data_IF_063633064807
#
_entry.id   IF_063633064807
#
_cell.length_a   1.000
_cell.length_b   1.000
_cell.length_c   1.000
_cell.angle_alpha   90.00
_cell.angle_beta   90.00
_cell.angle_gamma   90.00
#
_symmetry.space_group_name_H-M   'P 1'
#
loop_
_entity.id
_entity.type
_entity.pdbx_description
1 polymer ?
#
# COMPACT_ATOMS: atom_id res chain seq x y z
N UNK A 1 -30.28 38.55 7.30
CA UNK A 1 -29.89 36.71 7.42
C UNK A 1 -28.75 36.55 7.94
N UNK A 2 -28.41 36.15 9.17
CA UNK A 2 -27.54 36.08 9.85
C UNK A 2 -26.80 35.21 9.45
N UNK A 3 -25.49 35.19 9.91
CA UNK A 3 -24.02 33.79 9.81
C UNK A 3 -23.67 33.98 11.06
N UNK A 4 -23.95 32.74 11.74
CA UNK A 4 -23.74 32.29 13.22
C UNK A 4 -21.83 31.80 12.67
N UNK A 5 -21.10 33.04 13.78
CA UNK A 5 -19.43 33.01 13.77
C UNK A 5 -19.60 31.60 15.11
N UNK A 6 -19.26 30.64 14.24
CA UNK A 6 -17.87 29.64 15.04
C UNK A 6 -16.71 29.77 16.02
N UNK A 7 -16.60 29.94 16.61
CA UNK A 7 -14.97 30.44 17.08
C UNK A 7 -14.13 29.07 16.81
N UNK A 8 -12.71 29.33 16.33
CA UNK A 8 -12.16 28.65 15.29
C UNK A 8 -10.74 28.22 16.66
N UNK A 9 -10.95 26.74 17.20
CA UNK A 9 -10.10 25.81 17.97
C UNK A 9 -9.14 25.63 16.99
N UNK A 10 -7.81 25.58 16.50
CA UNK A 10 -7.26 25.43 15.92
C UNK A 10 -6.70 23.95 17.07
N UNK A 11 -6.73 22.61 15.71
CA UNK A 11 -6.31 21.30 16.62
C UNK A 11 -5.03 21.48 15.53
N UNK A 12 -3.99 21.43 15.93
CA UNK A 12 -2.78 20.55 15.17
C UNK A 12 -3.04 19.28 14.74
N UNK A 13 -2.77 19.09 13.48
CA UNK A 13 -3.12 17.92 12.28
C UNK A 13 -1.76 17.06 13.12
N UNK A 14 -2.13 15.38 13.27
CA UNK A 14 -0.90 14.65 14.12
C UNK A 14 0.51 15.20 12.80
N UNK A 15 1.65 14.98 13.06
CA UNK A 15 2.89 14.94 12.42
C UNK A 15 3.21 13.62 11.94
N UNK A 16 2.90 13.45 10.82
CA UNK A 16 2.89 11.53 10.63
C UNK A 16 4.72 11.43 10.84
N UNK A 17 5.25 10.80 12.05
CA UNK A 17 6.53 10.76 11.80
C UNK A 17 6.61 9.26 11.10
N UNK A 18 7.44 9.65 9.70
CA UNK A 18 7.89 8.13 8.90
C UNK A 18 8.19 7.04 9.61
N UNK A 19 8.30 6.10 10.14
CA UNK A 19 8.44 5.55 11.00
C UNK A 19 9.22 4.29 10.22
N UNK A 20 10.14 4.74 9.14
CA UNK A 20 11.48 3.76 8.98
C UNK A 20 11.79 2.71 9.99
N UNK A 21 10.87 1.62 10.00
CA UNK A 21 11.11 0.76 11.31
C UNK A 21 12.32 0.02 10.59
N UNK A 22 13.45 -0.20 11.22
CA UNK A 22 14.31 -1.10 11.04
C UNK A 22 13.93 -2.25 11.01
N UNK A 23 14.02 -4.02 10.12
CA UNK A 23 13.51 -4.90 10.32
C UNK A 23 14.93 -5.76 11.06
N UNK A 24 14.30 -5.59 12.02
CA UNK A 24 15.12 -6.63 13.33
C UNK A 24 15.07 -7.84 13.06
N UNK A 25 16.38 -8.65 12.76
CA UNK A 25 16.84 -10.03 12.36
C UNK A 25 15.99 -10.68 12.81
N UNK A 26 14.81 -11.81 12.87
CA UNK A 26 14.57 -12.32 13.67
C UNK A 26 15.20 -13.68 13.67
N UNK A 27 15.30 -13.85 15.32
CA UNK A 27 16.23 -15.13 15.49
C UNK A 27 14.79 -16.58 15.10
N UNK A 28 15.82 -17.87 14.42
CA UNK A 28 15.27 -18.54 14.34
C UNK A 28 15.08 -19.53 15.73
N UNK A 29 13.94 -20.00 15.61
CA UNK A 29 13.59 -20.85 16.54
C UNK A 29 13.94 -22.00 15.96
N UNK A 30 14.68 -23.18 16.25
CA UNK A 30 15.06 -24.12 16.03
C UNK A 30 14.07 -24.95 16.42
N UNK A 31 13.20 -25.69 15.82
CA UNK A 31 12.50 -26.76 15.64
C UNK A 31 12.01 -27.47 14.25
N UNK A 32 12.67 -28.83 13.87
CA UNK A 32 12.17 -29.11 12.60
C UNK A 32 10.98 -29.03 11.97
N UNK A 33 10.46 -28.16 10.88
CA UNK A 33 9.31 -28.00 10.69
C UNK A 33 9.20 -28.88 9.03
N UNK A 34 8.20 -29.33 8.59
CA UNK A 34 8.19 -29.30 6.98
C UNK A 34 8.88 -28.04 6.41
N UNK A 35 9.58 -28.39 5.10
CA UNK A 35 10.34 -27.12 4.51
C UNK A 35 9.24 -26.36 4.04
N UNK A 36 9.68 -25.15 4.86
CA UNK A 36 8.48 -23.79 4.35
C UNK A 36 8.92 -23.79 3.27
N UNK A 37 7.86 -24.07 2.88
CA UNK A 37 7.61 -23.51 1.53
C UNK A 37 6.98 -22.10 0.65
N UNK A 38 7.95 -21.23 0.23
CA UNK A 38 7.41 -20.13 -0.25
C UNK A 38 6.22 -19.89 -1.16
N UNK A 39 5.40 -18.92 -1.21
CA UNK A 39 4.85 -18.41 -2.65
C UNK A 39 5.43 -17.53 -3.61
N UNK A 40 5.59 -18.52 -5.22
CA UNK A 40 5.62 -17.58 -6.21
C UNK A 40 4.25 -16.97 -6.59
N UNK A 41 4.51 -15.22 -6.88
CA UNK A 41 3.27 -14.77 -7.90
C UNK A 41 3.85 -14.07 -8.91
N UNK A 42 2.88 -13.32 -9.83
CA UNK A 42 3.46 -12.42 -10.51
C UNK A 42 2.54 -11.16 -9.73
N UNK A 43 3.36 -9.89 -9.67
CA UNK A 43 2.73 -8.92 -9.41
C UNK A 43 1.19 -7.85 -9.81
N UNK A 44 0.44 -7.97 -9.87
CA UNK A 44 -0.79 -7.22 -10.34
C UNK A 44 -0.22 -5.95 -11.17
N UNK A 45 0.49 -5.10 -10.44
CA UNK A 45 0.68 -3.99 -11.46
C UNK A 45 2.28 -3.86 -12.37
N UNK A 46 3.39 -4.19 -11.39
CA UNK A 46 4.25 -4.45 -12.62
C UNK A 46 5.02 -5.67 -13.14
N UNK A 47 4.17 -6.96 -12.65
CA UNK A 47 4.21 -8.37 -13.46
C UNK A 47 5.44 -8.62 -13.15
N UNK A 48 6.30 -8.03 -12.28
CA UNK A 48 7.58 -8.80 -11.52
C UNK A 48 6.98 -9.89 -10.66
N UNK A 49 7.87 -10.90 -11.03
CA UNK A 49 7.47 -12.22 -10.10
C UNK A 49 8.76 -12.15 -9.07
N UNK A 50 7.64 -12.26 -7.61
CA UNK A 50 7.64 -12.02 -6.48
C UNK A 50 7.72 -12.97 -6.06
N UNK A 51 8.13 -13.63 -4.52
CA UNK A 51 8.40 -14.56 -3.82
C UNK A 51 8.55 -14.42 -2.45
N UNK A 52 7.18 -14.93 -1.18
CA UNK A 52 6.82 -14.27 -0.29
C UNK A 52 7.06 -15.73 0.62
N UNK A 53 7.66 -15.73 1.73
CA UNK A 53 7.19 -16.87 3.37
C UNK A 53 5.74 -16.74 3.58
N UNK A 54 5.77 -18.06 4.10
CA UNK A 54 4.61 -18.22 4.40
C UNK A 54 3.92 -17.46 6.06
N UNK A 55 4.90 -17.00 6.57
CA UNK A 55 4.59 -15.47 7.23
C UNK A 55 4.69 -14.11 6.64
N UNK A 56 4.76 -14.04 5.71
CA UNK A 56 5.08 -12.97 5.19
C UNK A 56 3.46 -12.72 3.79
N UNK A 57 3.12 -14.47 3.57
CA UNK A 57 1.67 -14.49 2.49
C UNK A 57 0.72 -14.12 3.26
N UNK A 58 0.34 -12.89 3.36
CA UNK A 58 -1.42 -12.34 3.81
C UNK A 58 -2.18 -12.10 2.88
N UNK A 59 -2.26 -12.69 1.75
CA UNK A 59 -3.04 -12.50 0.49
C UNK A 59 -2.17 -11.36 -0.21
N UNK A 60 -0.96 -11.27 -0.15
CA UNK A 60 -0.01 -10.48 -1.54
C UNK A 60 -0.03 -10.64 -2.88
N UNK A 61 -1.01 -9.67 -3.42
CA UNK A 61 -1.06 -9.51 -5.04
C UNK A 61 0.31 -8.33 -5.34
N UNK A 62 0.78 -7.64 -4.94
CA UNK A 62 1.63 -6.44 -5.19
C UNK A 62 3.25 -6.99 -4.66
N UNK A 63 4.61 -6.36 -5.45
CA UNK A 63 5.56 -6.53 -4.82
C UNK A 63 5.97 -5.20 -3.75
N UNK A 64 6.94 -5.90 -3.19
CA UNK A 64 7.29 -4.58 -2.55
C UNK A 64 7.90 -3.15 -2.34
N UNK A 65 8.34 -3.42 -3.58
CA UNK A 65 8.17 -1.92 -4.48
C UNK A 65 7.54 -0.90 -4.95
N UNK A 66 6.32 -0.50 -4.03
CA UNK A 66 5.21 0.64 -3.82
C UNK A 66 4.14 0.32 -4.90
N UNK A 67 4.00 -1.06 -5.47
CA UNK A 67 3.13 -0.90 -6.28
C UNK A 67 1.36 -0.89 -5.51
N UNK A 68 1.72 -1.64 -4.28
CA UNK A 68 0.34 -1.43 -3.65
C UNK A 68 -0.02 -0.40 -3.34
N UNK A 69 0.67 0.69 -3.21
CA UNK A 69 0.69 2.42 -3.16
C UNK A 69 0.32 2.38 -4.35
N UNK A 70 0.94 2.95 -5.12
CA UNK A 70 0.26 3.22 -6.57
C UNK A 70 -1.40 2.83 -7.21
N UNK A 71 -1.42 1.52 -6.86
CA UNK A 71 -2.91 1.14 -7.31
C UNK A 71 -3.70 1.58 -6.18
N UNK A 72 -3.21 1.59 -4.88
CA UNK A 72 -4.10 2.65 -4.26
C UNK A 72 -4.79 3.72 -4.55
N UNK A 73 -3.74 4.86 -5.23
CA UNK A 73 -3.51 6.16 -5.37
C UNK A 73 -4.19 6.11 -6.47
N UNK A 74 -4.40 5.45 -7.61
CA UNK A 74 -5.04 4.94 -8.86
C UNK A 74 -6.62 4.94 -8.42
N UNK A 75 -6.91 3.60 -7.72
CA UNK A 75 -8.19 3.50 -7.26
C UNK A 75 -8.81 4.44 -6.19
N UNK A 76 -8.21 5.44 -5.76
CA UNK A 76 -8.58 6.30 -5.10
C UNK A 76 -8.89 7.79 -6.10
N UNK A 77 -8.23 7.92 -6.72
CA UNK A 77 -8.24 9.19 -8.29
C UNK A 77 -9.46 8.73 -8.97
N UNK A 78 -9.66 7.39 -9.09
CA UNK A 78 -11.32 7.01 -10.09
C UNK A 78 -11.91 7.35 -8.91
N UNK A 79 -11.78 6.07 -7.42
CA UNK A 79 -13.54 6.73 -6.79
C UNK A 79 -13.48 8.07 -6.54
N UNK A 80 -12.40 8.78 -6.59
CA UNK A 80 -12.73 10.69 -6.30
C UNK A 80 -13.37 11.27 -7.64
N UNK A 81 -13.01 10.87 -8.40
CA UNK A 81 -13.29 11.65 -10.26
C UNK A 81 -14.72 10.85 -10.10
N UNK A 82 -14.90 9.63 -10.39
CA UNK A 82 -16.95 9.81 -9.78
C UNK A 82 -17.85 9.82 -9.04
N UNK A 83 -17.50 10.26 -8.04
CA UNK A 83 -18.12 10.58 -6.68
C UNK A 83 -17.99 12.28 -7.27
N UNK A 84 -17.03 12.86 -7.76
CA UNK A 84 -17.00 14.43 -8.19
C UNK A 84 -17.81 14.71 -9.58
N UNK A 85 -18.28 13.19 -10.06
CA UNK A 85 -19.35 13.57 -11.38
C UNK A 85 -20.49 13.50 -10.71
N UNK A 86 -20.84 12.27 -9.89
CA UNK A 86 -21.92 12.36 -8.93
C UNK A 86 -22.82 13.77 -8.86
N UNK A 87 -24.29 13.87 -8.45
CA UNK A 87 -25.52 14.71 -8.13
C UNK A 87 -24.91 15.29 -6.75
N UNK A 88 -24.63 14.28 -6.00
CA UNK A 88 -24.16 14.80 -4.58
C UNK A 88 -22.84 14.83 -4.64
N UNK A 89 -21.98 14.46 -5.00
CA UNK A 89 -20.72 15.14 -5.35
C UNK A 89 -20.80 16.88 -5.69
N UNK A 90 -21.39 17.09 -6.99
CA UNK A 90 -21.61 18.19 -7.42
C UNK A 90 -22.37 19.27 -6.04
N UNK A 91 -23.21 18.86 -5.80
CA UNK A 91 -23.91 19.25 -4.54
C UNK A 91 -23.08 19.79 -3.37
N UNK A 92 -22.71 19.00 -2.97
CA UNK A 92 -21.52 18.99 -1.72
C UNK A 92 -20.01 20.22 -1.96
N UNK A 93 -19.76 20.25 -2.99
CA UNK A 93 -18.84 21.46 -3.93
C UNK A 93 -19.45 22.45 -3.82
N UNK A 94 -20.61 22.67 -4.19
CA UNK A 94 -20.88 24.02 -4.30
C UNK A 94 -21.35 24.43 -2.85
N UNK A 95 -21.82 23.79 -1.96
CA UNK A 95 -21.65 24.19 -0.64
C UNK A 95 -20.61 24.54 0.18
N UNK A 96 -19.59 23.54 -0.25
CA UNK A 96 -18.48 23.93 0.24
C UNK A 96 -17.34 25.09 -0.38
N UNK A 97 -18.01 25.82 -1.71
CA UNK A 97 -17.79 26.95 -2.51
C UNK A 97 -18.68 27.95 -1.77
N UNK A 98 -19.71 27.67 -1.66
CA UNK A 98 -20.35 28.90 -0.73
C UNK A 98 -19.99 28.83 0.65
N UNK A 99 -19.99 28.29 1.27
CA UNK A 99 -18.94 28.27 2.88
C UNK A 99 -17.42 28.92 2.45
N UNK A 100 -16.83 28.64 1.83
CA UNK A 100 -15.71 29.11 1.53
C UNK A 100 -15.60 30.79 1.02
N UNK A 101 -16.36 31.08 0.38
CA UNK A 101 -16.68 32.64 -0.27
C UNK A 101 -17.63 33.24 1.19
N UNK A 102 -18.43 32.47 2.13
CA UNK A 102 -19.09 33.84 3.00
C UNK A 102 -17.36 33.48 4.36
N UNK A 103 -16.51 32.75 3.97
CA UNK A 103 -15.57 33.26 4.93
C UNK A 103 -14.21 34.14 4.57
N UNK A 104 -14.79 34.24 2.86
CA UNK A 104 -13.47 35.04 2.10
C UNK A 104 -13.72 36.78 2.37
N UNK A 105 -12.91 37.26 2.99
CA UNK A 105 -12.90 38.57 3.31
C UNK A 105 -12.73 38.77 2.07
N UNK A 106 -13.54 40.32 1.43
CA UNK A 106 -13.25 40.70 0.39
C UNK A 106 -11.59 41.51 0.63
N UNK A 107 -10.61 40.63 -0.23
CA UNK A 107 -9.42 41.17 -0.33
C UNK A 107 -9.36 42.23 -1.78
N UNK A 108 -9.53 43.62 -1.56
CA UNK A 108 -9.26 44.73 -2.93
C UNK A 108 -7.93 44.49 -2.44
N UNK A 109 -7.21 44.48 -3.45
CA UNK A 109 -5.59 44.98 -4.26
C UNK A 109 -4.40 45.32 -3.25
N UNK A 110 -3.66 44.66 -3.23
CA UNK A 110 -2.53 45.04 -3.12
C UNK A 110 -1.47 44.80 -4.30
N UNK A 111 -1.10 45.23 -5.08
CA UNK A 111 -0.41 45.08 -6.74
C UNK A 111 0.77 44.47 -5.94
N UNK A 112 1.11 43.68 -7.06
CA UNK A 112 2.72 43.02 -7.04
C UNK A 112 3.48 44.24 -7.01
N UNK A 113 4.79 44.34 -6.14
CA UNK A 113 6.27 44.05 -6.57
C UNK A 113 6.99 43.55 -7.36
N UNK A 114 7.11 43.44 -8.81
CA UNK A 114 8.48 42.45 -9.58
C UNK A 114 9.43 42.23 -9.28
N UNK A 115 9.61 41.02 -8.67
CA UNK A 115 10.77 40.09 -8.43
C UNK A 115 11.67 39.74 -9.74
N UNK A 116 12.60 40.03 -10.01
CA UNK A 116 12.95 39.77 -11.10
C UNK A 116 13.89 38.36 -11.50
N UNK A 117 14.63 37.92 -12.40
CA UNK A 117 15.12 37.07 -12.99
C UNK A 117 15.78 35.71 -12.35
N UNK A 118 15.14 34.60 -12.53
CA UNK A 118 15.82 33.53 -13.05
C UNK A 118 17.41 33.44 -12.54
N UNK A 119 17.11 32.72 -11.54
CA UNK A 119 18.66 31.21 -10.76
C UNK A 119 18.98 30.33 -11.70
N UNK A 120 19.83 30.25 -12.63
CA UNK A 120 19.87 29.05 -13.51
C UNK A 120 21.53 28.29 -12.75
N UNK A 121 21.71 26.73 -13.23
CA UNK A 121 22.52 25.84 -13.25
C UNK A 121 23.05 25.01 -11.94
N UNK A 122 23.86 23.74 -12.24
CA UNK A 122 23.67 23.21 -13.23
C UNK A 122 23.36 21.80 -13.09
N UNK A 123 22.81 20.95 -14.12
CA UNK A 123 22.46 19.14 -13.72
C UNK A 123 24.20 18.75 -13.91
N UNK A 124 24.35 17.88 -12.62
CA UNK A 124 25.82 16.68 -12.58
C UNK A 124 24.81 15.17 -13.17
N UNK A 125 25.30 14.94 -14.48
CA UNK A 125 25.04 13.82 -14.70
C UNK A 125 26.23 12.44 -14.37
N UNK A 126 26.12 11.64 -13.76
CA UNK A 126 27.26 10.75 -13.13
C UNK A 126 26.63 9.49 -13.75
N UNK A 127 27.29 8.96 -14.94
CA UNK A 127 27.08 7.63 -15.49
C UNK A 127 28.09 6.98 -15.10
N UNK A 128 27.93 5.58 -13.85
CA UNK A 128 28.83 4.30 -14.84
C UNK A 128 27.89 3.09 -15.07
N UNK A 129 28.23 2.44 -15.84
CA UNK A 129 27.59 0.83 -17.05
C UNK A 129 28.18 0.16 -15.63
N UNK A 130 27.22 -0.89 -16.04
CA UNK A 130 27.68 -2.28 -15.12
C UNK A 130 27.63 -3.47 -15.61
N UNK A 131 28.37 -3.82 -16.61
CA UNK A 131 27.99 -5.16 -17.57
C UNK A 131 28.35 -6.34 -16.55
N UNK A 132 27.35 -7.41 -16.59
CA UNK A 132 27.34 -8.54 -15.84
C UNK A 132 27.98 -9.37 -16.51
N UNK A 133 28.33 -10.77 -15.74
CA UNK A 133 29.49 -11.93 -15.55
C UNK A 133 29.02 -13.38 -14.82
N UNK A 134 29.17 -14.51 -14.96
CA UNK A 134 27.84 -15.42 -15.41
C UNK A 134 28.28 -16.55 -14.18
N UNK A 135 27.07 -17.25 -14.33
CA UNK A 135 26.53 -18.23 -13.00
C UNK A 135 27.74 -18.83 -12.53
N UNK A 136 27.50 -19.17 -11.79
CA UNK A 136 28.70 -20.63 -10.81
C UNK A 136 27.78 -21.57 -10.03
N UNK A 137 27.67 -22.87 -10.63
CA UNK A 137 27.55 -23.67 -9.46
C UNK A 137 26.07 -24.14 -8.60
N UNK A 138 25.47 -24.51 -8.82
CA UNK A 138 24.01 -24.80 -8.13
C UNK A 138 24.52 -25.70 -7.14
N UNK A 139 24.33 -24.88 -5.83
CA UNK A 139 24.06 -24.99 -4.54
C UNK A 139 22.23 -25.09 -4.21
N UNK A 140 21.51 -25.79 -3.69
CA UNK A 140 20.13 -25.62 -3.87
C UNK A 140 19.76 -24.20 -3.14
N UNK A 141 19.43 -23.53 -4.25
CA UNK A 141 19.44 -22.11 -3.99
C UNK A 141 18.45 -21.98 -3.19
N UNK A 142 18.83 -21.46 -2.20
CA UNK A 142 17.76 -21.10 -0.95
C UNK A 142 16.99 -19.55 -1.25
N UNK A 143 16.18 -19.74 -2.26
CA UNK A 143 15.30 -18.59 -2.37
C UNK A 143 15.15 -17.64 -1.43
N UNK A 144 15.02 -16.54 -1.43
CA UNK A 144 14.31 -15.19 -0.63
C UNK A 144 13.05 -14.77 -0.25
N UNK A 145 12.93 -14.29 0.81
CA UNK A 145 11.58 -13.47 0.63
C UNK A 145 11.66 -12.61 -0.02
N UNK A 146 11.06 -12.14 -0.73
CA UNK A 146 11.40 -10.44 -1.34
C UNK A 146 10.26 -9.68 -0.20
N UNK A 147 10.36 -9.86 0.53
CA UNK A 147 9.55 -8.92 1.78
C UNK A 147 10.52 -9.34 3.19
N UNK A 148 10.89 -9.66 3.27
CA UNK A 148 11.78 -10.23 5.07
C UNK A 148 13.52 -10.58 4.75
N UNK A 149 13.59 -10.95 3.27
CA UNK A 149 14.89 -11.74 3.04
C UNK A 149 14.78 -12.58 3.60
N UNK A 150 14.33 -13.75 4.69
CA UNK A 150 14.52 -15.10 5.30
C UNK A 150 14.70 -16.04 3.72
N UNK A 151 15.66 -16.99 4.19
CA UNK A 151 15.71 -18.12 2.85
C UNK A 151 14.74 -18.98 3.73
N UNK A 152 14.43 -20.39 2.50
CA UNK A 152 13.24 -21.25 2.87
C UNK A 152 14.07 -22.19 1.88
N UNK A 153 13.02 -22.93 1.68
CA UNK A 153 13.20 -24.71 0.94
C UNK A 153 12.57 -24.13 -0.11
N UNK A 154 13.59 -24.42 -1.67
CA UNK A 154 13.08 -24.19 -2.88
C UNK A 154 12.10 -24.67 -3.63
N UNK A 155 11.27 -24.90 -2.82
CA UNK A 155 9.71 -25.54 -3.12
C UNK A 155 9.27 -24.33 -2.90
N UNK A 156 8.38 -23.54 -4.53
CA UNK A 156 7.29 -22.57 -3.97
C UNK A 156 5.90 -23.33 -4.55
N UNK A 157 4.83 -22.45 -4.10
CA UNK A 157 3.68 -22.72 -4.67
C UNK A 157 3.26 -21.05 -5.52
N UNK A 158 2.01 -21.74 -6.57
CA UNK A 158 1.96 -20.99 -7.01
C UNK A 158 0.52 -20.24 -6.84
N UNK A 159 -0.20 -20.82 -5.78
CA UNK A 159 -1.16 -20.26 -5.14
C UNK A 159 -1.34 -19.77 -3.57
N UNK A 160 -2.35 -19.77 -3.46
CA UNK A 160 -2.68 -18.81 -1.70
C UNK A 160 -2.42 -20.46 -1.04
N UNK A 161 -2.50 -20.54 0.46
CA UNK A 161 -2.69 -21.41 1.38
C UNK A 161 -3.84 -21.72 1.09
N UNK A 162 -4.40 -22.31 0.79
CA UNK A 162 -6.20 -22.92 1.14
C UNK A 162 -6.02 -23.49 2.33
N UNK A 163 -6.67 -22.15 2.90
CA UNK A 163 -7.48 -23.21 4.32
C UNK A 163 -8.43 -24.38 4.35
N UNK A 164 -7.57 -25.32 5.09
CA UNK A 164 -8.42 -26.72 5.00
C UNK A 164 -9.60 -26.31 6.09
N UNK A 165 -10.66 -25.93 5.66
CA UNK A 165 -11.82 -25.62 6.41
C UNK A 165 -12.28 -27.15 6.93
N UNK A 166 -12.27 -27.18 7.97
CA UNK A 166 -12.41 -28.75 8.62
C UNK A 166 -14.05 -28.37 8.78
N UNK A 167 -15.15 -28.64 7.64
CA UNK A 167 -16.21 -28.73 8.05
C UNK A 167 -16.42 -29.85 9.34
N UNK A 168 -16.64 -28.83 10.43
CA UNK A 168 -17.18 -29.85 11.20
C UNK A 168 -18.61 -29.98 11.06
N UNK A 169 -19.06 -32.15 10.57
CA UNK A 169 -19.62 -32.41 10.24
C UNK A 169 -20.45 -32.66 11.56
N UNK A 170 -21.65 -31.86 11.94
CA UNK A 170 -22.48 -31.83 12.93
C UNK A 170 -23.19 -32.94 12.72
N UNK A 171 -23.11 -33.68 13.29
CA UNK A 171 -23.95 -35.15 12.81
C UNK A 171 -25.40 -34.82 14.00
N UNK A 172 -26.48 -33.97 13.19
CA UNK A 172 -27.41 -34.56 13.82
C UNK A 172 -27.89 -35.44 13.94
N UNK A 173 -28.14 -36.35 15.24
CA UNK A 173 -28.87 -36.95 15.53
C UNK A 173 -29.97 -37.00 15.78
N UNK A 174 -30.82 -37.16 14.62
CA UNK A 174 -32.42 -37.98 14.71
C UNK A 174 -32.45 -38.65 15.27
N UNK A 175 -33.07 -37.85 16.79
CA UNK A 175 -33.25 -38.98 18.23
C UNK A 175 -35.21 -38.46 17.60
N UNK A 176 -35.94 -39.30 17.21
CA UNK A 176 -37.33 -38.68 16.87
C UNK A 176 -37.72 -39.99 17.61
N UNK A 177 -38.84 -39.49 19.14
CA UNK A 177 -39.26 -39.92 19.97
C UNK A 177 -40.63 -39.31 19.83
N UNK A 178 -41.48 -39.41 19.80
CA UNK A 178 -43.59 -39.02 20.25
C UNK A 178 -43.80 -40.24 20.12
N UNK A 179 -44.36 -40.95 21.20
CA UNK A 179 -45.91 -41.08 20.78
C UNK A 179 -46.91 -40.14 22.51
#
# INVERSE_FOLDING_TARGET
MSCPTRAKGARAGPVWHGSSSPSRPFRHNGGLPMPATGRLFVCAHCRAQVIVCRRCDRGQVYCNGGCSQAARRASLREAAQRYQHSRRGRLAHAERMRRYRCRQKKVTHQGSVAQAADALLPLTLTTPARAPAPAGASIPVSEHCHFCRCAYSGFVRLGPLRRRVFRDVRTTDRTGHDP
#
